data_IF_761694258289
#
_entry.id   IF_761694258289
#
_cell.length_a   1.000
_cell.length_b   1.000
_cell.length_c   1.000
_cell.angle_alpha   90.00
_cell.angle_beta   90.00
_cell.angle_gamma   90.00
#
_symmetry.space_group_name_H-M   'P 1'
#
loop_
_entity.id
_entity.type
_entity.pdbx_description
1 polymer ?
#
# COMPACT_ATOMS: atom_id res chain seq x y z
N UNK A 1 18.61 -11.64 17.53
CA UNK A 1 18.60 -12.27 18.59
C UNK A 1 17.04 -12.83 19.64
N UNK A 2 16.27 -13.52 19.18
CA UNK A 2 14.72 -13.13 19.20
C UNK A 2 14.67 -13.02 20.86
N UNK A 3 13.70 -11.97 21.05
CA UNK A 3 13.48 -11.47 22.55
C UNK A 3 12.74 -12.54 22.97
N UNK A 4 13.41 -12.61 24.59
CA UNK A 4 13.02 -13.47 25.41
C UNK A 4 11.40 -13.03 26.14
N UNK A 5 10.65 -13.96 25.93
CA UNK A 5 8.71 -13.77 25.74
C UNK A 5 8.54 -14.74 27.01
N UNK A 6 9.21 -15.68 27.79
CA UNK A 6 8.81 -16.69 28.58
C UNK A 6 8.18 -15.71 29.96
N UNK A 7 8.14 -14.70 30.32
CA UNK A 7 7.21 -14.03 31.46
C UNK A 7 6.22 -13.76 31.12
N UNK A 8 5.76 -13.44 29.79
CA UNK A 8 4.22 -12.83 29.38
C UNK A 8 3.25 -13.95 29.68
N UNK A 9 1.99 -13.79 29.54
CA UNK A 9 0.87 -14.32 29.77
C UNK A 9 0.75 -16.01 28.58
N UNK A 10 0.16 -16.86 28.92
CA UNK A 10 0.85 -17.98 27.54
C UNK A 10 -0.25 -17.48 26.75
N UNK A 11 -1.59 -16.78 26.28
CA UNK A 11 -2.43 -16.31 25.43
C UNK A 11 -1.51 -15.42 24.73
N UNK A 12 -1.08 -14.44 25.26
CA UNK A 12 0.22 -13.09 24.49
C UNK A 12 1.29 -14.23 23.73
N UNK A 13 1.78 -15.15 24.39
CA UNK A 13 2.95 -16.10 23.76
C UNK A 13 2.48 -16.20 22.48
N UNK A 14 1.23 -17.44 22.59
CA UNK A 14 0.63 -18.20 21.54
C UNK A 14 0.43 -17.13 20.21
N UNK A 15 0.14 -15.73 20.67
CA UNK A 15 -0.10 -14.74 19.27
C UNK A 15 1.35 -14.76 19.11
N UNK A 16 2.18 -14.66 19.75
CA UNK A 16 3.50 -13.98 19.05
C UNK A 16 4.38 -15.27 18.68
N UNK A 17 4.20 -16.71 19.00
CA UNK A 17 4.41 -17.92 18.20
C UNK A 17 3.69 -17.59 16.67
N UNK A 18 2.72 -16.97 16.70
CA UNK A 18 2.08 -16.82 15.14
C UNK A 18 2.89 -16.59 14.85
N UNK A 19 2.88 -15.19 15.29
CA UNK A 19 3.40 -13.72 14.74
C UNK A 19 5.14 -14.42 13.98
N UNK A 20 5.93 -14.99 14.51
CA UNK A 20 6.91 -15.63 14.21
C UNK A 20 7.14 -16.68 13.29
N UNK A 21 6.22 -17.38 13.09
CA UNK A 21 5.54 -18.60 11.94
C UNK A 21 4.87 -17.59 10.81
N UNK A 22 4.23 -17.21 10.94
CA UNK A 22 3.19 -16.42 9.81
C UNK A 22 2.94 -14.96 8.84
N UNK A 23 3.89 -14.01 9.69
CA UNK A 23 4.15 -12.63 9.53
C UNK A 23 5.34 -12.52 9.24
N UNK A 24 5.59 -11.74 8.66
CA UNK A 24 6.84 -11.34 7.83
C UNK A 24 6.47 -9.72 7.47
N UNK A 25 7.62 -8.63 7.34
CA UNK A 25 7.50 -7.62 6.72
C UNK A 25 6.94 -7.32 5.69
N UNK A 26 6.46 -8.32 4.89
CA UNK A 26 5.71 -7.99 4.00
C UNK A 26 4.00 -7.32 3.93
N UNK A 27 3.76 -8.43 5.32
CA UNK A 27 2.53 -7.97 5.64
C UNK A 27 2.30 -6.16 6.77
N UNK A 28 3.67 -6.22 6.82
CA UNK A 28 3.70 -4.22 6.92
C UNK A 28 3.62 -3.44 6.07
N UNK A 29 3.49 -4.36 4.57
CA UNK A 29 3.83 -2.93 3.38
C UNK A 29 5.10 -2.81 3.16
N UNK A 30 6.05 -3.57 3.83
CA UNK A 30 7.56 -3.18 3.73
C UNK A 30 8.07 -3.77 2.36
N UNK A 31 8.94 -3.30 1.55
CA UNK A 31 9.63 -4.06 0.82
C UNK A 31 10.86 -5.14 1.18
N UNK A 32 11.48 -4.79 2.33
CA UNK A 32 12.56 -5.22 2.46
C UNK A 32 12.70 -5.09 4.42
N UNK A 33 13.04 -6.59 5.11
CA UNK A 33 13.48 -5.89 6.26
C UNK A 33 15.23 -5.91 6.76
N UNK A 34 15.43 -4.41 6.76
CA UNK A 34 16.98 -4.41 7.15
C UNK A 34 17.52 -4.75 8.20
N UNK A 35 18.18 -5.77 8.77
CA UNK A 35 18.69 -6.20 10.20
C UNK A 35 17.44 -6.81 10.42
N UNK A 36 16.95 -7.78 10.05
CA UNK A 36 15.64 -8.52 10.46
C UNK A 36 15.04 -7.70 12.11
N UNK A 37 14.40 -6.56 11.49
CA UNK A 37 14.16 -5.27 12.65
C UNK A 37 12.12 -6.21 12.75
N UNK A 38 11.39 -6.52 12.30
CA UNK A 38 10.31 -6.72 12.85
C UNK A 38 10.32 -7.97 13.29
N UNK A 39 11.58 -9.06 13.46
CA UNK A 39 11.47 -10.46 14.21
C UNK A 39 12.40 -9.92 15.63
N UNK A 40 13.24 -8.84 15.57
CA UNK A 40 14.29 -8.65 16.56
C UNK A 40 13.93 -7.94 17.34
N UNK A 41 14.21 -6.38 16.80
CA UNK A 41 14.19 -5.14 17.42
C UNK A 41 12.61 -4.52 17.42
N UNK A 42 11.82 -4.89 16.73
CA UNK A 42 10.60 -4.66 17.18
C UNK A 42 10.01 -5.26 17.96
N UNK A 43 9.88 -6.74 18.43
CA UNK A 43 9.43 -7.50 19.14
C UNK A 43 9.94 -7.42 20.56
N UNK A 44 11.24 -6.49 20.75
CA UNK A 44 11.58 -6.52 22.06
C UNK A 44 11.68 -4.88 22.67
N UNK A 45 11.02 -4.02 21.64
CA UNK A 45 10.62 -3.03 21.68
C UNK A 45 9.05 -3.56 22.19
N UNK A 46 8.12 -4.28 21.76
CA UNK A 46 6.92 -4.38 21.86
C UNK A 46 6.81 -5.04 23.45
N UNK A 47 7.79 -6.03 24.02
CA UNK A 47 7.59 -6.41 25.20
C UNK A 47 7.86 -5.75 26.20
N UNK A 48 8.26 -3.95 25.74
CA UNK A 48 8.69 -3.22 26.80
C UNK A 48 7.82 -2.11 26.97
N UNK A 49 6.78 -2.29 25.61
CA UNK A 49 5.46 -1.31 26.01
C UNK A 49 4.24 -2.28 25.45
N UNK A 50 3.13 -2.07 26.36
CA UNK A 50 1.78 -2.57 26.79
C UNK A 50 1.17 -2.61 25.43
N UNK A 51 0.64 -0.67 25.27
CA UNK A 51 0.41 -1.00 24.11
C UNK A 51 0.58 -1.19 22.54
N UNK A 52 1.98 -1.14 22.44
CA UNK A 52 2.60 -1.81 21.74
C UNK A 52 2.79 -3.08 21.67
N UNK A 53 2.81 -4.06 22.66
CA UNK A 53 2.36 -5.22 22.60
C UNK A 53 1.17 -5.72 22.35
N UNK A 54 0.47 -5.23 22.36
CA UNK A 54 -1.22 -5.52 22.67
C UNK A 54 -1.49 -5.39 20.79
N UNK A 55 -1.08 -4.15 20.20
CA UNK A 55 -1.38 -3.90 19.02
C UNK A 55 -0.48 -5.27 18.17
N UNK A 56 0.44 -5.52 18.47
CA UNK A 56 1.02 -6.35 17.66
C UNK A 56 0.38 -7.77 17.83
N UNK A 57 0.08 -8.73 18.86
CA UNK A 57 -0.39 -9.39 19.43
C UNK A 57 -1.94 -9.48 18.82
N UNK A 58 -2.63 -8.21 18.06
CA UNK A 58 -4.25 -7.74 18.02
C UNK A 58 -3.68 -8.81 16.43
N UNK A 59 -2.81 -7.81 15.58
CA UNK A 59 -2.88 -8.08 14.19
C UNK A 59 -2.57 -9.63 14.14
N UNK A 60 -1.25 -10.20 14.69
CA UNK A 60 -1.33 -12.06 14.55
C UNK A 60 -2.84 -12.55 14.82
N UNK A 61 -3.47 -12.19 16.13
CA UNK A 61 -4.70 -13.03 16.61
C UNK A 61 -5.38 -12.60 15.26
N UNK A 62 -5.56 -11.36 14.50
CA UNK A 62 -6.57 -11.10 13.66
C UNK A 62 -6.36 -12.32 12.28
N UNK A 63 -5.27 -12.59 11.67
CA UNK A 63 -4.30 -13.23 11.24
C UNK A 63 -4.83 -14.38 11.11
N UNK A 64 -4.59 -15.00 12.21
CA UNK A 64 -5.08 -16.40 13.08
C UNK A 64 -6.73 -16.47 13.04
N UNK A 65 -7.15 -15.31 12.92
CA UNK A 65 -8.86 -15.87 13.28
C UNK A 65 -9.46 -15.60 12.12
N UNK A 66 -8.98 -15.25 10.81
CA UNK A 66 -9.84 -14.85 9.71
C UNK A 66 -9.47 -16.24 8.49
N UNK A 67 -8.09 -17.12 8.83
CA UNK A 67 -8.01 -18.30 8.55
C UNK A 67 -8.58 -19.62 8.92
N UNK A 68 -9.39 -18.81 10.26
CA UNK A 68 -9.87 -19.86 10.90
C UNK A 68 -11.31 -20.13 10.54
N UNK A 69 -12.54 -20.72 10.18
CA UNK A 69 -13.54 -20.73 9.61
C UNK A 69 -14.70 -20.87 11.18
N UNK A 70 -14.01 -21.15 12.39
CA UNK A 70 -15.09 -20.86 13.49
C UNK A 70 -14.15 -20.16 14.08
N UNK A 71 -13.12 -19.00 13.95
CA UNK A 71 -12.97 -17.86 14.63
C UNK A 71 -14.21 -17.07 14.88
N UNK A 72 -13.44 -16.19 15.52
CA UNK A 72 -14.60 -15.20 16.54
C UNK A 72 -14.22 -13.74 16.40
N UNK A 73 -14.92 -12.43 16.51
CA UNK A 73 -14.17 -11.77 16.21
C UNK A 73 -13.84 -10.81 17.57
N UNK A 74 -14.49 -10.80 18.95
CA UNK A 74 -13.47 -10.69 19.89
C UNK A 74 -11.97 -11.58 20.29
N UNK A 75 -11.62 -12.54 19.98
CA UNK A 75 -10.11 -13.40 19.93
C UNK A 75 -9.11 -12.20 19.42
N UNK A 76 -9.15 -11.15 18.73
CA UNK A 76 -8.18 -9.75 18.23
C UNK A 76 -8.86 -8.67 18.78
N UNK A 77 -10.10 -8.58 18.77
CA UNK A 77 -10.81 -7.42 19.07
C UNK A 77 -10.03 -6.87 20.94
N UNK A 78 -10.52 -8.18 21.51
CA UNK A 78 -9.91 -7.73 22.98
C UNK A 78 -8.60 -7.05 23.18
N UNK A 79 -7.67 -7.43 22.32
CA UNK A 79 -5.97 -6.99 22.49
C UNK A 79 -6.00 -5.51 21.29
N UNK A 80 -6.93 -5.78 20.27
CA UNK A 80 -6.58 -3.90 19.72
C UNK A 80 -7.75 -3.30 20.35
N UNK A 81 -8.19 -3.88 21.28
CA UNK A 81 -8.93 -2.01 21.66
C UNK A 81 -8.29 -1.85 23.06
N UNK A 82 -7.40 -3.17 23.80
CA UNK A 82 -6.74 -2.65 24.97
C UNK A 82 -5.69 -1.61 24.51
N UNK A 83 -5.03 -2.14 22.58
CA UNK A 83 -4.08 -0.94 22.77
C UNK A 83 -4.50 0.30 22.21
N UNK A 84 -5.54 0.19 21.80
CA UNK A 84 -6.41 1.78 21.61
C UNK A 84 -6.40 2.34 22.94
N UNK A 85 -7.40 1.78 23.60
CA UNK A 85 -7.33 2.66 25.20
C UNK A 85 -6.21 2.97 25.90
N UNK A 86 -5.07 2.42 25.55
CA UNK A 86 -3.96 2.82 26.05
C UNK A 86 -2.75 3.41 25.56
N UNK A 87 -3.20 3.62 24.10
CA UNK A 87 -2.82 4.72 23.25
C UNK A 87 -3.37 6.22 23.37
N UNK A 88 -4.98 6.14 23.75
CA UNK A 88 -5.82 7.43 23.90
C UNK A 88 -5.27 7.53 25.22
N UNK A 89 -4.87 6.82 26.23
CA UNK A 89 -3.83 7.64 27.15
C UNK A 89 -2.96 8.08 27.05
N UNK A 90 -2.02 7.83 26.52
CA UNK A 90 -0.67 8.23 26.09
C UNK A 90 -0.82 9.89 25.34
N UNK A 91 -1.72 9.70 24.68
CA UNK A 91 -1.85 10.99 23.36
C UNK A 91 -2.63 11.78 24.09
N UNK A 92 -3.43 11.66 25.05
CA UNK A 92 -3.73 12.30 26.51
C UNK A 92 -2.81 13.23 27.48
N UNK A 93 -1.85 12.67 27.67
CA UNK A 93 -0.91 13.29 28.03
C UNK A 93 0.21 14.12 27.68
N UNK A 94 0.53 15.69 28.34
CA UNK A 94 1.32 16.20 27.48
C UNK A 94 2.29 16.27 27.55
N UNK A 95 3.10 14.60 27.62
CA UNK A 95 4.63 14.48 27.81
C UNK A 95 4.96 14.25 26.47
N UNK A 96 6.09 14.28 25.65
CA UNK A 96 6.60 13.92 24.63
C UNK A 96 6.49 12.08 24.49
N UNK A 97 5.45 12.24 23.52
CA UNK A 97 5.82 10.78 23.04
C UNK A 97 6.96 9.98 22.81
N UNK A 98 7.39 9.03 22.68
CA UNK A 98 8.29 8.29 22.15
C UNK A 98 8.42 7.40 21.34
N UNK A 99 9.47 6.65 21.15
CA UNK A 99 9.48 5.78 20.00
C UNK A 99 8.16 4.61 20.30
N UNK A 100 8.04 3.84 21.73
CA UNK A 100 6.81 2.87 21.55
C UNK A 100 5.59 3.52 21.25
N UNK A 101 5.15 4.39 21.78
CA UNK A 101 3.97 5.29 21.00
C UNK A 101 3.92 5.28 19.34
N UNK A 102 4.99 6.08 18.90
CA UNK A 102 5.09 6.06 16.93
C UNK A 102 4.79 4.54 16.39
N UNK A 103 5.47 3.52 17.41
CA UNK A 103 5.45 2.31 16.98
C UNK A 103 3.94 1.69 16.74
N UNK A 104 3.08 2.24 17.89
CA UNK A 104 2.00 1.42 18.50
C UNK A 104 1.00 2.09 17.20
N UNK A 105 1.43 3.66 17.03
CA UNK A 105 0.33 4.12 16.18
C UNK A 105 0.26 3.60 14.74
N UNK A 106 1.55 3.25 14.00
CA UNK A 106 2.06 2.41 13.25
C UNK A 106 1.53 1.33 13.15
N UNK A 107 1.53 0.65 13.99
CA UNK A 107 0.89 -0.93 14.05
C UNK A 107 -0.58 -0.54 14.20
N UNK A 108 -1.22 -0.32 15.07
CA UNK A 108 -2.81 0.13 14.68
C UNK A 108 -3.30 0.70 13.36
N UNK A 109 -2.18 1.78 13.03
CA UNK A 109 -2.29 2.06 11.13
C UNK A 109 -2.37 0.72 10.46
N UNK A 110 -1.48 0.01 10.50
CA UNK A 110 -1.86 -1.31 9.93
C UNK A 110 -2.67 -1.79 10.14
N UNK A 111 -3.32 -2.45 11.08
CA UNK A 111 -4.49 -2.78 11.24
C UNK A 111 -5.55 -2.28 10.39
N UNK A 112 -5.94 -0.73 10.90
CA UNK A 112 -6.94 -0.13 10.02
C UNK A 112 -6.93 -0.43 8.74
N UNK A 113 -5.71 -0.56 7.79
CA UNK A 113 -5.82 -0.52 6.97
C UNK A 113 -6.51 -2.11 6.09
N UNK A 114 -5.51 -3.11 7.16
CA UNK A 114 -6.33 -4.60 6.50
C UNK A 114 -7.93 -4.58 7.22
N UNK A 115 -8.35 -3.81 7.78
CA UNK A 115 -9.76 -4.06 8.21
C UNK A 115 -10.55 -3.02 6.91
N UNK A 116 -9.58 -2.40 6.31
CA UNK A 116 -10.26 -1.05 4.96
C UNK A 116 -11.16 -0.45 5.71
N UNK A 117 -10.59 0.24 7.05
CA UNK A 117 -10.74 1.10 7.88
C UNK A 117 -10.15 2.60 7.28
N UNK A 118 -10.28 3.66 6.61
CA UNK A 118 -9.22 4.10 6.24
C UNK A 118 -9.73 5.21 6.72
N UNK A 119 -10.93 5.78 7.60
CA UNK A 119 -10.91 6.95 8.54
C UNK A 119 -9.74 6.97 9.49
N UNK A 120 -9.92 5.68 10.08
CA UNK A 120 -9.02 5.05 11.40
C UNK A 120 -7.53 5.46 10.57
N UNK A 121 -7.29 4.98 9.68
CA UNK A 121 -5.75 5.11 8.81
C UNK A 121 -5.46 6.49 8.69
N UNK A 122 -5.82 6.78 8.13
CA UNK A 122 -5.51 8.47 8.00
C UNK A 122 -5.63 9.34 9.47
N UNK A 123 -6.36 8.97 10.73
CA UNK A 123 -6.00 9.77 11.95
C UNK A 123 -4.83 8.87 12.52
N UNK A 124 -4.32 7.85 12.32
CA UNK A 124 -3.30 7.44 13.09
C UNK A 124 -1.72 7.57 11.95
N UNK A 125 -2.23 8.21 10.65
CA UNK A 125 -1.03 8.26 9.66
C UNK A 125 -1.02 9.56 9.93
N UNK A 126 -1.72 10.70 10.41
CA UNK A 126 -1.62 11.93 11.03
C UNK A 126 -0.86 12.21 12.33
N UNK A 127 -0.69 11.54 13.40
CA UNK A 127 -0.76 11.12 14.33
C UNK A 127 0.75 10.73 14.36
N UNK A 128 1.25 9.88 13.51
CA UNK A 128 2.23 9.21 13.60
C UNK A 128 3.04 10.34 12.62
N UNK A 129 2.75 11.20 11.68
CA UNK A 129 3.30 12.15 11.42
C UNK A 129 3.73 13.61 12.54
N UNK A 130 3.15 13.73 13.64
CA UNK A 130 3.34 14.55 14.44
C UNK A 130 4.37 14.08 15.26
N UNK A 131 4.23 12.63 15.24
CA UNK A 131 5.26 12.14 16.19
C UNK A 131 6.34 11.64 15.86
N UNK A 132 6.74 11.55 14.58
CA UNK A 132 7.82 11.17 13.91
C UNK A 132 8.72 12.70 13.99
N UNK A 133 8.29 13.96 13.58
CA UNK A 133 8.76 14.82 13.09
C UNK A 133 9.22 15.67 14.90
N UNK A 134 8.23 14.98 15.94
CA UNK A 134 8.80 15.04 17.26
C UNK A 134 9.99 14.77 17.93
N UNK A 135 10.09 13.15 16.96
CA UNK A 135 11.20 12.43 17.59
C UNK A 135 12.30 12.69 16.84
N UNK A 136 12.41 12.88 15.51
CA UNK A 136 13.38 12.52 14.45
C UNK A 136 13.51 13.37 13.28
N UNK A 137 14.82 14.07 13.12
CA UNK A 137 14.87 15.12 11.84
C UNK A 137 15.26 13.97 10.44
N UNK A 138 14.98 14.76 9.54
CA UNK A 138 15.03 13.61 8.04
C UNK A 138 16.42 13.14 8.03
N UNK A 139 17.79 14.10 8.70
CA UNK A 139 19.08 13.02 8.86
C UNK A 139 19.40 12.15 10.05
N UNK A 140 18.83 11.85 10.98
CA UNK A 140 18.50 11.24 12.01
C UNK A 140 17.69 9.76 11.88
N UNK A 141 16.89 9.69 10.50
CA UNK A 141 15.98 9.00 10.49
C UNK A 141 16.90 7.62 9.22
N UNK A 142 17.78 8.56 8.49
CA UNK A 142 18.98 7.80 7.60
C UNK A 142 19.69 7.04 8.25
N UNK A 143 20.05 7.39 9.63
CA UNK A 143 21.36 6.74 10.14
C UNK A 143 21.55 5.50 10.36
N UNK A 144 20.52 4.51 10.71
CA UNK A 144 20.23 3.47 11.34
C UNK A 144 18.82 2.93 10.45
N UNK A 145 19.37 1.23 10.11
CA UNK A 145 18.63 0.49 9.64
C UNK A 145 17.39 0.32 9.99
N UNK A 146 17.03 0.31 11.54
CA UNK A 146 15.80 0.66 12.13
C UNK A 146 14.93 1.48 11.81
N UNK A 147 15.51 3.21 12.16
CA UNK A 147 14.92 4.23 11.43
C UNK A 147 14.54 4.37 10.45
N UNK A 148 15.39 4.04 9.04
CA UNK A 148 14.85 3.52 7.71
C UNK A 148 13.46 2.99 7.91
N UNK A 149 13.57 1.70 8.44
CA UNK A 149 12.27 0.53 8.01
C UNK A 149 11.53 1.26 8.68
N UNK A 150 11.15 2.60 10.05
CA UNK A 150 10.21 2.98 10.64
C UNK A 150 10.08 4.12 9.73
N UNK A 151 10.97 5.06 8.90
CA UNK A 151 10.77 5.61 7.80
C UNK A 151 9.64 4.85 6.88
N UNK A 152 10.40 3.80 6.38
CA UNK A 152 9.51 3.22 4.80
C UNK A 152 8.33 2.93 5.37
N UNK A 153 7.71 2.38 6.61
CA UNK A 153 6.73 2.12 7.22
C UNK A 153 5.30 3.25 6.95
N UNK A 154 6.11 4.75 7.31
CA UNK A 154 5.33 5.44 7.41
C UNK A 154 5.43 5.99 6.38
N UNK A 155 6.29 6.24 5.64
CA UNK A 155 6.16 7.06 4.16
C UNK A 155 5.05 5.81 3.27
N UNK A 156 4.90 4.85 3.24
CA UNK A 156 3.76 3.86 2.44
C UNK A 156 2.49 4.19 2.85
N UNK A 157 1.95 4.70 3.92
CA UNK A 157 0.76 5.47 4.18
C UNK A 157 1.01 6.53 4.22
N UNK A 158 1.53 7.68 4.60
CA UNK A 158 1.28 9.01 3.67
C UNK A 158 1.12 9.19 2.26
N UNK A 159 2.04 7.94 1.61
CA UNK A 159 2.04 7.88 -0.22
C UNK A 159 0.51 7.32 -0.47
N UNK A 160 0.36 6.79 -0.17
CA UNK A 160 -1.30 5.86 0.04
C UNK A 160 -2.27 6.79 0.09
N UNK A 161 -2.11 7.33 1.13
CA UNK A 161 -3.50 8.38 1.77
C UNK A 161 -3.15 9.72 0.23
N UNK A 162 -1.91 10.26 0.36
CA UNK A 162 -2.55 11.46 -0.84
C UNK A 162 -2.45 10.60 -1.94
N UNK A 163 -1.75 9.64 -2.73
CA UNK A 163 -2.39 9.12 -3.78
C UNK A 163 -3.62 9.16 -3.92
N UNK A 164 -4.13 8.51 -3.42
CA UNK A 164 -5.89 8.45 -3.13
C UNK A 164 -6.51 9.58 -3.27
N UNK A 165 -5.97 10.51 -2.24
CA UNK A 165 -6.61 11.61 -1.61
C UNK A 165 -6.66 12.96 -2.70
N UNK A 166 -5.33 12.98 -4.06
CA UNK A 166 -4.89 13.76 -4.58
C UNK A 166 -4.85 14.68 -4.27
N UNK A 167 -4.10 14.63 -2.76
CA UNK A 167 -3.11 15.61 -1.63
C UNK A 167 -1.31 15.55 -1.75
N UNK A 168 -1.09 16.62 -1.10
CA UNK A 168 0.78 17.04 -1.29
C UNK A 168 0.67 15.52 0.21
N UNK A 169 2.01 15.29 -0.13
CA UNK A 169 2.35 14.31 1.33
C UNK A 169 2.38 14.73 2.28
N UNK A 170 2.24 14.32 3.78
CA UNK A 170 2.26 14.79 4.93
C UNK A 170 3.95 14.89 4.96
N UNK A 171 4.11 14.19 5.20
CA UNK A 171 6.55 14.69 5.30
C UNK A 171 6.93 15.21 4.37
N UNK A 172 7.87 16.79 4.42
CA UNK A 172 7.77 17.57 3.49
C UNK A 172 9.31 16.40 2.67
N UNK A 173 9.25 16.93 1.28
CA UNK A 173 10.18 16.57 0.48
C UNK A 173 11.51 16.10 0.76
N UNK A 174 12.24 16.82 1.59
CA UNK A 174 13.21 16.82 2.50
C UNK A 174 13.96 15.71 3.13
N UNK A 175 12.61 15.07 3.38
CA UNK A 175 12.57 13.27 4.18
C UNK A 175 13.75 12.49 2.87
N UNK A 176 12.67 12.62 1.65
CA UNK A 176 12.89 11.76 0.63
C UNK A 176 13.96 11.69 0.19
N UNK A 177 14.62 13.22 -0.24
CA UNK A 177 15.64 13.41 -0.73
C UNK A 177 16.98 12.88 0.29
N UNK A 178 16.83 13.23 1.39
CA UNK A 178 18.19 13.11 2.39
C UNK A 178 18.35 11.89 2.72
N UNK A 179 17.12 10.84 2.43
CA UNK A 179 16.94 9.24 2.19
C UNK A 179 17.78 8.93 0.99
N UNK A 180 17.51 9.46 -0.03
CA UNK A 180 17.84 8.74 -1.45
C UNK A 180 19.23 9.16 -1.26
N UNK A 181 19.77 10.51 -0.87
CA UNK A 181 21.39 10.84 -0.72
C UNK A 181 21.96 10.14 -0.01
N UNK A 182 22.11 9.26 1.00
CA UNK A 182 22.11 8.60 1.93
C UNK A 182 22.34 6.99 1.53
N UNK A 183 21.61 6.75 0.96
CA UNK A 183 21.91 5.46 0.11
C UNK A 183 22.47 5.31 -0.59
N UNK A 184 22.94 6.12 -1.74
CA UNK A 184 23.46 6.72 -2.61
C UNK A 184 24.58 6.78 -1.96
N UNK A 185 25.42 7.58 -1.16
CA UNK A 185 26.64 8.08 -0.51
C UNK A 185 27.43 6.26 0.27
N UNK A 186 25.77 5.62 1.01
CA UNK A 186 26.33 4.43 1.57
C UNK A 186 26.94 3.29 -0.03
N UNK A 187 25.79 3.12 -1.21
CA UNK A 187 26.38 2.57 -2.39
C UNK A 187 28.07 2.86 -2.83
N UNK A 188 27.81 4.05 -2.67
CA UNK A 188 29.19 4.65 -3.56
C UNK A 188 30.68 3.96 -2.50
N UNK A 189 30.04 3.47 -1.18
CA UNK A 189 31.23 3.08 -0.34
C UNK A 189 31.30 1.68 -0.72
N UNK A 190 30.42 0.51 -0.78
CA UNK A 190 30.21 -0.33 -0.93
C UNK A 190 28.95 -0.96 -2.15
N UNK A 191 29.72 -0.84 -3.48
CA UNK A 191 28.84 -1.32 -4.77
C UNK A 191 28.31 -2.75 -5.12
N UNK A 192 28.82 -3.41 -3.98
CA UNK A 192 28.23 -4.44 -4.51
C UNK A 192 27.66 -5.16 -3.62
N UNK A 193 26.70 -4.17 -2.49
CA UNK A 193 25.72 -4.37 -1.30
C UNK A 193 24.29 -4.21 -2.27
N UNK A 194 23.71 -5.36 -2.27
CA UNK A 194 22.22 -5.60 -3.08
C UNK A 194 21.30 -4.99 -1.95
N UNK A 195 21.39 -4.95 -0.62
CA UNK A 195 20.49 -4.10 0.14
C UNK A 195 20.82 -2.96 -0.52
N UNK A 196 21.47 -1.80 -0.32
CA UNK A 196 21.82 -0.81 -0.74
C UNK A 196 21.28 -0.41 -2.51
N UNK A 197 21.82 -1.14 -3.50
CA UNK A 197 20.74 -1.34 -4.53
C UNK A 197 19.25 -1.35 -4.54
N UNK A 198 19.05 -1.81 -3.24
CA UNK A 198 17.32 -1.54 -3.33
C UNK A 198 16.94 -0.62 -2.86
N UNK A 199 17.52 -0.03 -1.79
CA UNK A 199 17.27 0.80 -1.02
C UNK A 199 16.86 2.38 -2.07
N UNK A 200 18.01 2.08 -2.45
CA UNK A 200 18.44 3.48 -3.52
C UNK A 200 17.30 3.55 -4.58
N UNK A 201 17.04 2.17 -4.69
CA UNK A 201 16.12 1.60 -6.27
C UNK A 201 14.82 2.08 -5.73
N UNK A 202 14.32 1.92 -4.48
CA UNK A 202 12.71 1.97 -3.68
C UNK A 202 12.89 3.72 -3.21
N UNK A 203 13.54 3.93 -2.98
CA UNK A 203 13.54 5.80 -2.50
C UNK A 203 13.55 6.69 -3.71
N UNK A 204 14.56 6.30 -4.99
CA UNK A 204 14.33 6.64 -5.91
C UNK A 204 12.74 6.57 -6.72
N UNK A 205 11.90 5.69 -6.69
CA UNK A 205 10.19 5.36 -6.94
C UNK A 205 9.61 5.95 -6.18
N UNK A 206 9.87 6.12 -4.51
CA UNK A 206 9.25 6.58 -3.53
C UNK A 206 9.45 8.28 -3.80
N UNK A 207 10.47 8.94 -4.26
CA UNK A 207 10.71 10.16 -4.79
C UNK A 207 9.72 10.79 -5.55
N UNK A 208 9.70 10.25 -6.80
CA UNK A 208 9.11 9.87 -7.98
C UNK A 208 7.38 10.07 -7.63
N UNK A 209 7.09 8.96 -6.88
CA UNK A 209 5.58 9.03 -6.28
C UNK A 209 5.33 10.95 -5.41
N UNK A 210 5.72 11.24 -4.17
CA UNK A 210 5.92 12.27 -4.13
C UNK A 210 6.19 13.47 -5.25
N UNK A 211 6.91 13.97 -5.94
CA UNK A 211 6.87 14.41 -7.01
C UNK A 211 5.49 14.51 -7.91
N UNK A 212 4.33 13.21 -8.21
CA UNK A 212 3.63 12.94 -8.82
C UNK A 212 2.43 13.65 -7.96
N UNK A 213 2.24 13.37 -6.82
CA UNK A 213 1.74 13.55 -6.21
C UNK A 213 1.59 15.23 -5.39
N UNK A 214 2.29 15.66 -5.32
CA UNK A 214 2.66 17.23 -5.31
C UNK A 214 2.09 18.06 -6.66
N UNK A 215 2.38 17.44 -7.64
CA UNK A 215 2.01 18.19 -9.10
C UNK A 215 0.30 17.71 -9.07
N UNK A 216 0.27 16.57 -8.81
CA UNK A 216 -1.74 16.29 -8.66
C UNK A 216 -2.25 17.72 -7.53
N UNK A 217 -1.41 17.58 -6.56
CA UNK A 217 -2.43 18.37 -5.58
C UNK A 217 -2.06 19.92 -6.14
N UNK A 218 -0.72 20.30 -6.91
CA UNK A 218 -1.41 21.96 -7.06
C UNK A 218 -1.76 21.98 -8.11
N UNK A 219 -2.19 21.27 -9.38
CA UNK A 219 -2.90 21.35 -10.39
C UNK A 219 -4.38 21.25 -9.91
N UNK A 220 -4.59 20.77 -8.87
CA UNK A 220 -6.22 20.43 -8.29
C UNK A 220 -6.25 21.89 -7.69
N UNK A 221 -5.26 22.46 -7.26
CA UNK A 221 -5.78 23.74 -6.54
C UNK A 221 -5.77 25.05 -7.79
N UNK A 222 -5.08 24.61 -8.87
CA UNK A 222 -5.28 26.04 -10.11
C UNK A 222 -3.79 26.94 -9.90
N UNK A 223 -3.01 26.13 -8.94
CA UNK A 223 -1.53 26.47 -8.90
C UNK A 223 -0.81 26.91 -9.44
N UNK A 224 -0.86 25.74 -10.82
CA UNK A 224 0.51 25.95 -12.16
C UNK A 224 -0.13 26.25 -13.17
N UNK A 225 0.53 27.19 -14.00
CA UNK A 225 0.31 27.51 -15.22
C UNK A 225 0.81 26.34 -15.76
N UNK A 226 -0.25 26.25 -16.65
CA UNK A 226 -0.23 25.41 -18.27
C UNK A 226 0.94 24.86 -18.65
N UNK A 227 1.84 25.29 -18.74
CA UNK A 227 3.28 25.42 -19.64
C UNK A 227 4.14 24.93 -18.29
N UNK A 228 4.02 25.05 -16.95
CA UNK A 228 4.87 24.21 -15.93
C UNK A 228 4.42 23.60 -15.63
N UNK A 229 3.32 22.99 -15.85
CA UNK A 229 2.35 21.64 -15.60
C UNK A 229 2.66 20.45 -16.52
N UNK A 230 2.94 20.80 -17.59
CA UNK A 230 3.90 20.45 -19.06
C UNK A 230 4.93 19.68 -18.67
N UNK A 231 5.93 20.56 -18.60
CA UNK A 231 7.17 20.54 -18.28
C UNK A 231 7.45 19.72 -17.11
N UNK A 232 6.83 20.00 -16.12
CA UNK A 232 7.27 18.75 -14.82
C UNK A 232 6.47 17.33 -15.55
N UNK A 233 5.28 17.52 -15.74
CA UNK A 233 5.05 15.71 -16.24
C UNK A 233 5.88 15.27 -17.07
N UNK A 234 6.61 15.96 -18.47
CA UNK A 234 7.74 15.60 -19.24
C UNK A 234 8.79 14.73 -17.76
N UNK A 235 9.33 15.97 -17.67
CA UNK A 235 10.01 15.19 -16.00
C UNK A 235 9.60 14.19 -15.22
N UNK A 236 8.83 13.73 -14.90
CA UNK A 236 8.38 13.06 -14.20
C UNK A 236 7.80 11.65 -15.66
N UNK A 237 8.04 12.28 -16.78
CA UNK A 237 7.68 10.68 -17.31
C UNK A 237 9.02 9.99 -17.47
N UNK A 238 9.84 10.98 -17.70
CA UNK A 238 11.51 10.91 -18.02
C UNK A 238 12.07 9.95 -16.79
N UNK A 239 12.05 10.80 -15.49
CA UNK A 239 12.49 9.66 -14.83
C UNK A 239 11.64 7.92 -14.69
N UNK A 240 10.65 8.03 -15.06
CA UNK A 240 10.26 6.70 -14.44
C UNK A 240 10.35 5.89 -15.70
N UNK A 241 11.02 6.56 -16.91
CA UNK A 241 11.57 5.13 -17.78
C UNK A 241 12.91 5.19 -17.28
N UNK A 242 13.74 6.66 -16.69
CA UNK A 242 15.04 6.18 -16.33
C UNK A 242 15.15 5.48 -15.50
N UNK A 243 14.43 5.45 -14.39
CA UNK A 243 14.19 4.32 -13.20
C UNK A 243 14.37 3.17 -13.91
N UNK A 244 13.56 2.80 -14.78
CA UNK A 244 13.37 1.29 -15.36
C UNK A 244 14.49 1.17 -16.14
N UNK A 245 14.94 1.57 -16.74
CA UNK A 245 15.85 1.68 -17.80
C UNK A 245 17.77 1.23 -16.67
N UNK A 246 17.78 2.34 -15.95
CA UNK A 246 18.88 2.26 -14.51
C UNK A 246 18.86 1.14 -13.65
N UNK A 247 17.86 -0.02 -13.30
CA UNK A 247 17.73 -1.12 -12.90
C UNK A 247 18.87 -1.33 -12.91
N UNK A 248 19.28 -1.99 -11.64
CA UNK A 248 20.98 -2.59 -11.67
C UNK A 248 20.80 -3.98 -11.77
N UNK A 249 22.20 -4.42 -12.77
CA UNK A 249 21.87 -5.74 -13.55
C UNK A 249 21.93 -7.01 -12.06
N UNK A 250 22.49 -6.66 -10.96
CA UNK A 250 22.58 -7.58 -10.20
C UNK A 250 20.79 -7.63 -9.38
N UNK A 251 20.23 -6.88 -9.42
CA UNK A 251 18.70 -6.75 -9.36
C UNK A 251 17.84 -7.67 -9.98
N UNK A 252 18.64 -8.32 -11.03
CA UNK A 252 17.30 -8.43 -12.44
C UNK A 252 18.23 -9.83 -12.74
N UNK A 253 18.89 -10.44 -11.98
CA UNK A 253 19.79 -11.91 -12.62
C UNK A 253 18.67 -13.00 -13.07
N UNK A 254 18.99 -12.97 -14.46
CA UNK A 254 18.24 -14.14 -15.09
C UNK A 254 18.06 -15.49 -13.89
N UNK A 255 18.98 -16.01 -13.64
CA UNK A 255 19.23 -17.19 -12.88
C UNK A 255 18.46 -17.21 -11.65
N UNK A 256 18.00 -15.96 -11.05
CA UNK A 256 17.18 -16.14 -9.94
C UNK A 256 15.59 -15.73 -10.31
N UNK A 257 15.48 -15.83 -11.59
CA UNK A 257 14.19 -15.92 -12.13
C UNK A 257 13.24 -17.13 -11.76
N UNK A 258 12.41 -17.17 -11.11
CA UNK A 258 11.41 -18.57 -10.50
C UNK A 258 10.58 -19.28 -12.37
N UNK A 259 11.19 -19.90 -12.58
CA UNK A 259 10.92 -20.94 -13.60
C UNK A 259 9.22 -20.53 -13.67
N UNK A 260 8.52 -20.72 -14.90
CA UNK A 260 6.74 -20.69 -14.96
C UNK A 260 6.98 -21.85 -15.21
N UNK A 261 5.65 -22.26 -14.39
CA UNK A 261 4.93 -23.30 -13.98
C UNK A 261 3.60 -23.38 -14.65
N UNK A 262 3.50 -22.11 -15.72
CA UNK A 262 2.08 -22.19 -16.74
C UNK A 262 2.54 -22.93 -17.94
N UNK A 263 2.32 -23.97 -18.30
CA UNK A 263 1.90 -24.75 -19.82
C UNK A 263 0.58 -24.19 -20.46
N UNK A 264 0.10 -23.74 -19.94
CA UNK A 264 -1.33 -23.06 -19.80
C UNK A 264 -1.45 -22.38 -21.30
N UNK A 265 -2.38 -23.16 -22.33
CA UNK A 265 -2.57 -22.93 -23.65
C UNK A 265 -3.78 -21.60 -23.51
N UNK A 266 -4.09 -21.43 -21.93
CA UNK A 266 -5.23 -20.13 -22.23
C UNK A 266 -4.59 -18.98 -21.19
N UNK A 267 -3.40 -18.28 -21.61
CA UNK A 267 -3.27 -17.39 -20.91
C UNK A 267 -4.03 -16.15 -20.78
N UNK A 268 -4.62 -16.03 -19.64
CA UNK A 268 -5.10 -14.36 -19.77
C UNK A 268 -4.71 -13.33 -20.07
N UNK A 269 -2.92 -13.31 -19.82
CA UNK A 269 -2.33 -11.68 -19.79
C UNK A 269 -1.00 -12.34 -20.30
N UNK A 270 -0.97 -11.50 -21.29
CA UNK A 270 0.47 -11.44 -22.40
C UNK A 270 1.84 -10.86 -22.34
N UNK A 271 1.86 -9.81 -21.23
CA UNK A 271 2.80 -8.52 -21.13
C UNK A 271 4.63 -8.90 -21.23
N UNK A 272 4.23 -10.14 -20.34
CA UNK A 272 5.44 -10.89 -20.34
C UNK A 272 5.39 -12.12 -21.21
N UNK A 273 5.75 -12.42 -22.83
CA UNK A 273 5.44 -13.63 -23.53
C UNK A 273 6.30 -15.16 -22.91
N UNK A 274 7.51 -14.46 -22.43
CA UNK A 274 8.90 -15.57 -22.66
C UNK A 274 9.08 -15.88 -20.80
N UNK A 275 8.80 -14.54 -20.13
CA UNK A 275 9.48 -15.32 -18.37
C UNK A 275 8.82 -13.87 -18.13
N UNK A 276 7.63 -14.39 -16.95
CA UNK A 276 7.45 -13.25 -15.87
C UNK A 276 8.66 -13.27 -15.13
N UNK A 277 8.71 -11.57 -14.57
CA UNK A 277 9.78 -10.77 -13.38
C UNK A 277 9.27 -11.57 -12.15
N UNK A 278 9.13 -12.33 -11.85
CA UNK A 278 9.25 -12.67 -10.84
C UNK A 278 10.83 -13.53 -10.36
N UNK A 279 11.21 -12.88 -9.33
CA UNK A 279 12.44 -13.72 -8.57
C UNK A 279 12.25 -14.21 -7.09
N UNK A 280 12.92 -15.13 -6.88
CA UNK A 280 13.75 -16.17 -5.25
C UNK A 280 14.47 -15.17 -4.81
N UNK A 281 14.16 -15.62 -3.43
CA UNK A 281 15.33 -14.86 -2.53
C UNK A 281 16.62 -15.03 -3.36
N UNK A 282 17.40 -13.77 -2.98
CA UNK A 282 17.30 -12.89 -2.62
C UNK A 282 16.84 -11.70 -3.19
N UNK A 283 16.07 -11.80 -4.60
CA UNK A 283 16.02 -11.18 -5.53
C UNK A 283 14.71 -10.59 -5.33
N UNK A 284 13.31 -11.30 -4.26
CA UNK A 284 11.99 -11.19 -4.22
C UNK A 284 11.50 -9.52 -4.33
N UNK A 285 12.48 -8.66 -3.71
CA UNK A 285 12.27 -7.64 -3.53
C UNK A 285 12.09 -6.78 -5.09
N UNK A 286 12.63 -7.16 -6.27
CA UNK A 286 12.61 -6.69 -7.33
C UNK A 286 11.54 -6.69 -7.70
N UNK A 287 10.84 -8.01 -7.69
CA UNK A 287 9.49 -8.50 -8.25
C UNK A 287 8.36 -7.22 -7.77
N UNK A 288 8.37 -6.98 -6.65
CA UNK A 288 7.51 -5.55 -5.97
C UNK A 288 7.75 -4.51 -6.35
N UNK A 289 8.93 -4.43 -6.83
CA UNK A 289 10.01 -2.63 -7.52
C UNK A 289 9.09 -2.96 -8.81
N UNK A 290 8.85 -3.65 -9.64
CA UNK A 290 8.54 -4.26 -10.77
C UNK A 290 6.64 -3.04 -11.10
N UNK A 291 6.47 -4.09 -10.00
CA UNK A 291 4.48 -3.97 -10.16
C UNK A 291 4.43 -2.80 -9.45
N UNK A 292 5.22 -2.13 -8.55
CA UNK A 292 5.33 -0.87 -8.11
C UNK A 292 5.30 0.03 -9.50
N UNK A 293 6.55 0.20 -10.16
CA UNK A 293 6.52 0.72 -11.17
C UNK A 293 5.55 0.50 -12.30
N UNK A 294 4.81 -0.21 -12.58
CA UNK A 294 4.07 -0.57 -13.38
C UNK A 294 2.69 0.28 -12.68
N UNK A 295 2.14 0.35 -11.47
CA UNK A 295 1.17 0.76 -10.89
C UNK A 295 1.80 2.63 -10.90
N UNK A 296 2.97 3.15 -10.90
CA UNK A 296 2.78 4.57 -10.74
C UNK A 296 2.89 5.32 -11.91
N UNK A 297 3.33 4.44 -13.32
CA UNK A 297 3.29 4.50 -14.70
C UNK A 297 1.87 4.74 -14.92
N UNK A 298 1.18 3.81 -14.42
CA UNK A 298 -0.41 3.68 -14.58
C UNK A 298 -1.44 4.95 -13.95
N UNK A 299 -0.43 5.36 -12.89
CA UNK A 299 -1.24 6.44 -12.11
C UNK A 299 -1.06 7.62 -12.84
N UNK A 300 0.39 7.78 -13.23
CA UNK A 300 0.86 8.86 -14.29
C UNK A 300 -0.01 9.05 -15.34
N UNK A 301 0.14 7.95 -16.17
CA UNK A 301 -0.88 8.11 -17.63
C UNK A 301 -2.19 8.25 -17.24
N UNK A 302 -2.88 7.96 -16.14
CA UNK A 302 -4.44 8.22 -16.38
C UNK A 302 -4.88 9.52 -15.90
N UNK A 303 -3.82 10.26 -14.69
CA UNK A 303 -3.88 11.60 -14.48
C UNK A 303 -3.20 12.68 -15.86
N UNK A 304 -2.97 11.95 -16.80
CA UNK A 304 -2.88 12.74 -18.33
C UNK A 304 -3.54 12.24 -19.12
N UNK A 305 -4.99 11.83 -18.96
CA UNK A 305 -5.74 11.09 -19.88
C UNK A 305 -6.35 12.17 -20.63
N UNK A 306 -6.30 13.38 -19.82
CA UNK A 306 -7.42 14.26 -19.99
C UNK A 306 -6.05 15.16 -21.61
N UNK A 307 -5.18 14.11 -22.14
CA UNK A 307 -3.89 14.85 -22.96
C UNK A 307 -3.52 13.99 -23.63
N UNK A 308 -4.40 12.38 -24.10
CA UNK A 308 -3.35 11.05 -24.12
C UNK A 308 -2.45 11.51 -25.71
N UNK A 309 -1.80 12.54 -26.28
CA UNK A 309 -0.82 12.84 -27.24
C UNK A 309 0.24 12.60 -26.09
N UNK A 310 0.21 13.14 -25.15
CA UNK A 310 1.64 13.39 -24.09
C UNK A 310 2.39 11.89 -23.27
N UNK A 311 1.03 10.65 -23.24
CA UNK A 311 1.89 9.50 -22.91
C UNK A 311 2.72 8.89 -23.74
N UNK A 312 1.64 8.73 -24.96
CA UNK A 312 2.47 7.93 -26.11
C UNK A 312 3.39 9.10 -26.46
N UNK A 313 3.68 10.01 -26.62
CA UNK A 313 4.94 10.85 -26.76
C UNK A 313 6.40 10.72 -25.87
N UNK A 314 5.82 10.05 -24.92
CA UNK A 314 6.92 10.09 -23.46
C UNK A 314 7.55 8.33 -23.57
N UNK A 315 6.74 7.80 -24.11
CA UNK A 315 7.27 5.82 -24.73
C UNK A 315 6.97 5.33 -23.19
N UNK A 316 6.11 5.56 -22.20
CA UNK A 316 5.94 4.99 -21.13
C UNK A 316 4.99 3.90 -21.49
N UNK A 317 4.43 3.76 -22.80
CA UNK A 317 2.84 2.32 -23.06
C UNK A 317 1.67 2.90 -22.51
N UNK A 318 0.87 1.86 -23.02
CA UNK A 318 -0.42 1.72 -22.45
C UNK A 318 -1.08 1.51 -21.39
N UNK A 319 -1.59 2.31 -20.70
CA UNK A 319 -2.67 1.64 -19.34
C UNK A 319 -2.96 -0.45 -19.29
N UNK A 320 -3.24 -0.63 -20.18
CA UNK A 320 -3.68 -1.99 -20.49
C UNK A 320 -2.48 -2.71 -20.74
N UNK A 321 -1.12 -2.40 -21.37
CA UNK A 321 -0.37 -3.42 -21.11
C UNK A 321 0.20 -3.45 -19.26
N UNK A 322 0.56 -2.27 -18.90
CA UNK A 322 0.55 -2.01 -17.38
C UNK A 322 0.20 -3.28 -16.49
N UNK A 323 -1.29 -2.96 -16.77
CA UNK A 323 -2.63 -3.59 -15.97
C UNK A 323 -2.52 -5.12 -16.24
N UNK A 324 -2.21 -5.44 -17.38
CA UNK A 324 -1.73 -6.87 -17.60
C UNK A 324 -0.73 -7.62 -17.15
N UNK A 325 0.50 -6.97 -17.27
CA UNK A 325 2.02 -6.85 -16.48
C UNK A 325 1.57 -7.30 -15.26
N UNK A 326 1.04 -6.15 -14.22
CA UNK A 326 0.82 -6.52 -12.97
C UNK A 326 -0.04 -8.22 -12.68
N UNK A 327 -1.02 -8.37 -13.89
CA UNK A 327 -1.86 -9.29 -13.22
C UNK A 327 -1.28 -10.77 -13.77
N UNK A 328 -0.35 -10.55 -14.64
CA UNK A 328 0.20 -11.78 -15.25
C UNK A 328 1.25 -11.64 -13.98
N UNK A 329 1.98 -11.02 -12.79
CA UNK A 329 3.08 -11.23 -12.06
C UNK A 329 2.26 -11.55 -10.67
N UNK A 330 0.71 -11.28 -10.45
CA UNK A 330 0.11 -11.83 -9.38
C UNK A 330 -0.26 -13.33 -9.53
N UNK A 331 -0.65 -13.56 -10.94
CA UNK A 331 -1.04 -14.88 -11.21
C UNK A 331 0.23 -16.29 -11.01
N UNK A 332 1.84 -15.59 -11.06
CA UNK A 332 2.54 -16.07 -11.47
C UNK A 332 3.39 -16.36 -10.21
N UNK A 333 3.14 -15.19 -9.16
CA UNK A 333 3.42 -15.28 -7.62
C UNK A 333 2.37 -16.37 -6.83
N UNK A 334 1.44 -16.10 -7.15
CA UNK A 334 0.53 -17.31 -6.55
C UNK A 334 0.46 -18.52 -6.67
N UNK A 335 0.94 -18.82 -8.14
CA UNK A 335 1.20 -20.40 -8.23
C UNK A 335 2.75 -20.86 -8.29
N UNK A 336 3.29 -19.97 -7.47
CA UNK A 336 4.85 -19.84 -7.11
C UNK A 336 4.52 -21.27 -5.78
N UNK A 337 5.14 -22.30 -5.55
CA UNK A 337 4.85 -23.06 -4.17
C UNK A 337 5.44 -22.17 -3.03
N UNK A 338 6.73 -21.55 -3.01
CA UNK A 338 7.69 -21.25 -2.08
C UNK A 338 7.39 -19.65 -2.01
N UNK A 339 6.18 -19.10 -2.12
CA UNK A 339 5.99 -17.53 -2.21
C UNK A 339 6.34 -17.49 -1.10
N UNK A 340 6.72 -16.44 -0.61
CA UNK A 340 7.26 -15.81 0.28
C UNK A 340 5.72 -15.13 0.88
N UNK A 341 5.48 -15.60 2.42
CA UNK A 341 4.02 -15.23 3.08
C UNK A 341 3.91 -13.68 3.23
N UNK A 342 2.67 -13.60 2.60
CA UNK A 342 2.60 -11.73 2.42
C UNK A 342 2.57 -11.38 1.09
N UNK A 343 3.38 -11.51 0.66
CA UNK A 343 3.81 -10.91 -0.70
C UNK A 343 2.75 -10.84 -1.89
N UNK A 344 1.60 -12.00 -1.96
CA UNK A 344 0.50 -12.05 -2.69
C UNK A 344 -0.12 -10.56 -1.62
N UNK A 345 -0.27 -10.37 -0.88
CA UNK A 345 -0.71 -9.14 -0.08
C UNK A 345 -0.03 -7.79 -0.18
N UNK A 346 1.37 -7.68 -0.02
CA UNK A 346 2.41 -6.73 -0.46
C UNK A 346 1.79 -6.24 -2.19
N UNK A 347 1.48 -7.12 -3.03
CA UNK A 347 0.88 -7.32 -4.15
C UNK A 347 -0.62 -6.50 -5.02
N UNK A 348 -1.25 -6.30 -3.40
CA UNK A 348 -2.82 -5.49 -3.89
C UNK A 348 -3.00 -4.43 -4.12
N UNK A 349 -2.29 -3.66 -3.25
CA UNK A 349 -2.53 -2.31 -4.13
C UNK A 349 -2.42 -2.27 -5.63
N UNK A 350 -1.17 -2.66 -6.30
CA UNK A 350 -1.25 -2.83 -7.80
C UNK A 350 -2.20 -3.18 -8.56
N UNK A 351 -2.75 -4.44 -7.75
CA UNK A 351 -3.36 -5.32 -8.47
C UNK A 351 -4.81 -4.16 -8.26
N UNK A 352 -5.46 -4.13 -7.51
CA UNK A 352 -6.62 -2.67 -7.28
C UNK A 352 -6.17 -1.86 -8.58
N UNK A 353 -5.30 -1.01 -8.69
CA UNK A 353 -5.02 -0.57 -9.66
C UNK A 353 -4.80 -1.22 -11.16
N UNK A 354 -4.41 -2.15 -11.53
CA UNK A 354 -4.41 -3.15 -12.54
C UNK A 354 -5.45 -3.41 -12.97
N UNK A 355 -6.63 -3.83 -11.70
CA UNK A 355 -7.93 -3.21 -11.64
C UNK A 355 -8.41 -3.20 -12.48
N UNK A 356 -8.44 -1.52 -12.45
CA UNK A 356 -9.47 -0.96 -13.22
C UNK A 356 -9.32 -0.70 -14.85
N UNK A 357 -8.50 -1.03 -15.25
CA UNK A 357 -8.01 -0.91 -16.72
C UNK A 357 -7.60 -2.66 -17.80
N UNK A 358 -7.92 -3.58 -16.69
CA UNK A 358 -8.27 -4.33 -17.72
C UNK A 358 -9.68 -4.38 -18.41
N UNK A 359 -9.52 -5.41 -19.78
CA UNK A 359 -10.50 -5.44 -20.52
C UNK A 359 -11.73 -5.71 -19.55
N UNK A 360 -13.39 -5.15 -20.23
CA UNK A 360 -14.26 -5.85 -19.40
C UNK A 360 -14.52 -7.14 -20.39
N UNK A 361 -14.27 -8.30 -20.13
CA UNK A 361 -14.40 -9.73 -20.31
C UNK A 361 -14.73 -9.94 -19.14
N UNK A 362 -15.67 -11.79 -19.79
CA UNK A 362 -16.06 -11.70 -18.85
C UNK A 362 -15.07 -12.91 -18.02
N UNK A 363 -14.30 -13.61 -18.91
CA UNK A 363 -12.43 -13.81 -17.87
C UNK A 363 -12.08 -13.02 -17.47
N UNK A 364 -12.06 -11.76 -18.02
CA UNK A 364 -11.06 -11.31 -16.95
C UNK A 364 -11.83 -10.86 -15.37
N UNK A 365 -13.16 -10.43 -16.06
CA UNK A 365 -13.64 -10.15 -14.29
C UNK A 365 -14.34 -11.47 -13.31
N UNK A 366 -14.00 -12.66 -14.30
CA UNK A 366 -14.03 -14.25 -13.09
C UNK A 366 -13.15 -14.29 -12.32
N UNK A 367 -11.65 -13.91 -13.27
CA UNK A 367 -10.44 -13.97 -12.70
C UNK A 367 -10.23 -13.05 -11.85
N UNK A 368 -10.86 -11.88 -11.97
CA UNK A 368 -10.61 -10.75 -11.06
C UNK A 368 -11.22 -10.82 -9.38
N UNK A 369 -12.60 -11.12 -9.82
CA UNK A 369 -13.58 -12.07 -8.56
C UNK A 369 -12.55 -12.61 -7.58
N UNK A 370 -12.00 -13.57 -8.44
CA UNK A 370 -11.14 -15.04 -7.52
C UNK A 370 -10.28 -14.07 -6.90
N UNK A 371 -9.35 -13.10 -7.42
CA UNK A 371 -7.99 -12.47 -6.80
C UNK A 371 -8.39 -11.86 -5.86
N UNK A 372 -9.69 -10.78 -5.95
CA UNK A 372 -10.07 -10.07 -4.64
C UNK A 372 -10.62 -10.97 -3.36
N UNK A 373 -11.31 -12.45 -3.86
CA UNK A 373 -11.85 -13.19 -3.05
C UNK A 373 -10.38 -13.69 -2.29
N UNK A 374 -9.54 -14.07 -3.04
CA UNK A 374 -7.94 -14.59 -2.19
C UNK A 374 -7.54 -13.52 -1.28
N UNK A 375 -7.10 -12.16 -1.61
CA UNK A 375 -6.86 -11.09 -0.72
C UNK A 375 -7.55 -11.18 0.35
N UNK A 376 -9.01 -11.13 -0.24
CA UNK A 376 -9.79 -10.81 1.46
C UNK A 376 -9.73 -12.22 2.14
N UNK A 377 -9.70 -13.40 1.95
CA UNK A 377 -9.58 -14.78 2.92
C UNK A 377 -8.18 -14.71 3.34
N UNK A 378 -6.83 -14.06 3.14
CA UNK A 378 -5.58 -13.96 3.00
C UNK A 378 -5.72 -12.72 4.18
N UNK A 379 -6.85 -12.01 4.47
CA UNK A 379 -6.62 -11.04 5.52
C UNK A 379 -6.97 -9.55 5.47
N UNK A 380 -7.13 -9.43 3.81
CA UNK A 380 -7.06 -8.11 3.42
C UNK A 380 -8.54 -7.44 3.23
N UNK A 381 -9.01 -6.61 3.83
CA UNK A 381 -10.85 -6.55 3.72
C UNK A 381 -11.00 -5.35 2.89
N UNK A 382 -11.37 -5.49 1.74
CA UNK A 382 -11.90 -4.35 0.72
C UNK A 382 -13.44 -3.49 1.94
N UNK A 383 -13.22 -1.86 1.77
CA UNK A 383 -13.98 -1.21 2.44
C UNK A 383 -15.04 -1.19 0.99
N UNK A 384 -16.44 -0.92 1.76
CA UNK A 384 -17.51 -0.88 0.82
C UNK A 384 -17.35 0.40 -0.54
N UNK A 385 -17.06 1.02 -0.18
CA UNK A 385 -16.56 2.41 -1.50
C UNK A 385 -16.09 1.20 -2.58
N UNK A 386 -15.01 0.78 -2.47
CA UNK A 386 -13.94 -0.42 -3.00
C UNK A 386 -15.61 -1.46 -3.60
N UNK A 387 -15.98 -2.40 -2.76
CA UNK A 387 -16.86 -3.01 -3.20
C UNK A 387 -17.63 -2.29 -4.25
N UNK A 388 -18.56 -1.40 -4.12
CA UNK A 388 -18.88 -0.57 -4.85
C UNK A 388 -18.47 -0.51 -6.08
N UNK A 389 -17.42 0.03 -6.03
CA UNK A 389 -16.99 0.63 -7.27
C UNK A 389 -16.63 -0.86 -8.32
N UNK A 390 -16.31 -1.78 -7.62
CA UNK A 390 -15.84 -2.81 -8.40
C UNK A 390 -17.55 -3.69 -8.90
N UNK A 391 -18.34 -3.72 -7.95
CA UNK A 391 -19.80 -3.78 -8.37
C UNK A 391 -20.54 -3.31 -9.86
N UNK A 392 -20.34 -1.74 -10.00
CA UNK A 392 -19.93 -1.51 -11.05
C UNK A 392 -19.64 -1.53 -12.29
N UNK A 393 -18.24 -1.59 -12.31
CA UNK A 393 -17.19 -1.85 -13.27
C UNK A 393 -17.38 -3.28 -13.91
N UNK A 394 -17.68 -4.26 -13.08
CA UNK A 394 -17.63 -6.08 -13.48
C UNK A 394 -18.87 -5.78 -13.84
N UNK A 395 -20.35 -5.07 -13.80
CA UNK A 395 -21.64 -5.13 -13.72
C UNK A 395 -22.49 -5.70 -13.04
N UNK A 396 -22.04 -6.74 -11.99
CA UNK A 396 -22.47 -7.23 -10.66
C UNK A 396 -22.65 -6.58 -9.60
N UNK A 397 -23.96 -6.20 -9.38
CA UNK A 397 -24.43 -6.44 -7.84
C UNK A 397 -24.23 -7.57 -6.65
N UNK A 398 -23.71 -8.50 -6.78
CA UNK A 398 -23.52 -9.56 -5.97
C UNK A 398 -22.04 -9.13 -5.29
N UNK A 399 -21.43 -8.75 -5.99
CA UNK A 399 -20.23 -8.28 -5.33
C UNK A 399 -20.01 -7.42 -4.57
N UNK A 400 -21.16 -6.54 -4.02
CA UNK A 400 -21.41 -5.80 -2.99
C UNK A 400 -21.74 -6.60 -2.09
N UNK A 401 -21.92 -8.00 -1.81
CA UNK A 401 -22.29 -9.14 -0.73
C UNK A 401 -20.66 -9.99 -0.57
N UNK A 402 -20.33 -10.42 -1.92
CA UNK A 402 -19.34 -11.26 -1.54
C UNK A 402 -18.40 -11.50 -3.37
N UNK A 403 -17.09 -11.53 -3.37
CA UNK A 403 -16.56 -11.75 -5.01
C UNK A 403 -17.13 -12.72 -5.16
N UNK A 404 -17.72 -13.76 -4.93
CA UNK A 404 -17.55 -15.60 -5.39
C UNK A 404 -19.17 -15.62 -5.64
N UNK A 405 -19.69 -16.31 -6.34
CA UNK A 405 -20.93 -17.06 -6.64
C UNK A 405 -20.89 -17.73 -5.33
N UNK A 406 -22.09 -18.10 -4.59
CA UNK A 406 -22.75 -18.71 -4.49
C UNK A 406 -21.93 -18.71 -2.74
N UNK A 407 -21.59 -17.50 -2.39
CA UNK A 407 -20.51 -17.20 -0.84
C UNK A 407 -19.88 -18.28 -0.94
N UNK A 408 -19.13 -19.02 -2.04
CA UNK A 408 -18.10 -19.42 -2.00
C UNK A 408 -16.63 -18.67 -1.06
N UNK A 409 -16.25 -19.49 -0.26
CA UNK A 409 -15.54 -18.96 1.00
C UNK A 409 -15.76 -17.55 1.39
N UNK A 410 -16.73 -17.45 1.77
CA UNK A 410 -17.46 -16.24 2.95
C UNK A 410 -17.37 -17.06 3.99
N UNK A 411 -16.99 -17.08 4.93
CA UNK A 411 -16.80 -17.81 6.08
C UNK A 411 -17.68 -16.79 7.21
N UNK A 412 -18.38 -17.22 8.19
CA UNK A 412 -19.20 -16.25 9.07
C UNK A 412 -18.72 -15.55 9.77
N UNK A 413 -17.07 -15.41 9.92
CA UNK A 413 -15.93 -14.67 10.57
C UNK A 413 -15.65 -13.73 9.42
N UNK A 414 -15.59 -14.18 8.20
CA UNK A 414 -15.52 -12.97 7.23
C UNK A 414 -16.46 -11.81 7.29
N UNK A 415 -17.84 -12.99 7.49
CA UNK A 415 -18.78 -11.93 7.58
C UNK A 415 -18.96 -10.77 8.37
N UNK A 416 -18.23 -11.46 9.80
CA UNK A 416 -18.50 -10.70 10.98
C UNK A 416 -17.24 -9.32 10.71
N UNK A 417 -16.51 -9.40 10.63
CA UNK A 417 -15.69 -8.78 10.20
C UNK A 417 -15.37 -7.73 8.96
N UNK A 418 -16.24 -8.24 8.11
CA UNK A 418 -16.63 -6.92 7.13
C UNK A 418 -17.95 -6.33 7.87
N UNK A 419 -18.74 -6.58 8.65
CA UNK A 419 -19.54 -5.50 8.83
C UNK A 419 -19.50 -5.41 10.21
N UNK A 420 -18.42 -5.29 10.64
CA UNK A 420 -17.80 -4.38 11.98
C UNK A 420 -16.85 -3.27 10.86
N UNK A 421 -16.16 -3.32 10.00
CA UNK A 421 -15.30 -2.37 9.35
C UNK A 421 -16.23 -1.41 8.79
N UNK A 422 -17.13 -2.08 8.30
CA UNK A 422 -18.62 -1.31 7.36
C UNK A 422 -19.33 -0.45 8.69
N UNK A 423 -19.56 -0.72 9.62
CA UNK A 423 -20.33 -0.15 10.80
C UNK A 423 -19.34 1.04 11.11
N UNK A 424 -17.77 0.80 11.43
CA UNK A 424 -17.19 1.71 12.03
C UNK A 424 -17.01 3.06 10.61
N UNK A 425 -16.85 2.68 9.40
CA UNK A 425 -16.47 3.51 8.40
C UNK A 425 -17.92 4.37 7.90
N UNK A 426 -19.44 3.69 8.35
CA UNK A 426 -20.04 4.67 8.36
C UNK A 426 -20.33 5.40 9.54
N UNK A 427 -20.18 5.26 11.02
CA UNK A 427 -19.86 5.88 11.95
C UNK A 427 -19.13 6.76 12.13
N UNK A 428 -17.74 7.23 11.80
CA UNK A 428 -16.70 8.06 11.49
C UNK A 428 -17.16 8.94 10.44
N UNK A 429 -17.26 8.84 9.61
CA UNK A 429 -17.94 9.52 8.30
C UNK A 429 -18.95 10.32 9.14
N UNK A 430 -19.86 10.10 9.91
CA UNK A 430 -21.00 10.92 10.45
C UNK A 430 -20.15 12.02 11.51
N UNK A 431 -19.36 11.22 12.46
CA UNK A 431 -18.59 11.98 13.45
C UNK A 431 -17.49 13.13 13.55
N UNK A 432 -16.48 13.25 12.31
CA UNK A 432 -15.76 14.07 12.56
C UNK A 432 -16.11 15.72 11.17
N UNK A 433 -16.50 16.53 12.09
CA UNK A 433 -16.40 18.07 11.51
C UNK A 433 -15.34 18.45 10.49
N UNK A 434 -13.95 18.30 10.71
CA UNK A 434 -12.69 19.00 10.42
C UNK A 434 -12.14 18.37 9.23
N UNK A 435 -12.74 16.81 9.41
CA UNK A 435 -11.81 16.15 8.40
C UNK A 435 -12.77 15.67 7.44
N UNK A 436 -13.90 15.85 7.27
CA UNK A 436 -15.31 15.41 5.87
C UNK A 436 -14.97 15.93 4.66
N UNK A 437 -13.62 16.96 4.29
CA UNK A 437 -12.83 17.44 3.23
C UNK A 437 -12.22 16.28 2.72
N UNK A 438 -10.97 15.98 3.15
CA UNK A 438 -10.13 14.70 2.49
C UNK A 438 -10.76 13.56 2.71
N UNK A 439 -11.53 13.08 3.95
CA UNK A 439 -12.04 12.00 3.51
C UNK A 439 -12.96 12.42 2.34
N UNK A 440 -13.94 12.95 1.93
CA UNK A 440 -15.12 12.86 1.35
C UNK A 440 -14.30 12.66 -0.20
N UNK A 441 -12.93 13.68 -0.34
CA UNK A 441 -12.13 13.22 -1.96
C UNK A 441 -11.61 11.78 -1.36
N UNK A 442 -10.87 11.08 -0.97
CA UNK A 442 -10.20 10.19 -0.81
C UNK A 442 -11.74 9.02 -1.12
N UNK A 443 -12.41 9.08 -0.06
CA UNK A 443 -13.72 8.33 -0.95
C UNK A 443 -14.37 8.43 -2.17
N UNK A 444 -14.07 9.86 -2.93
CA UNK A 444 -14.47 10.00 -3.76
C UNK A 444 -13.53 9.37 -4.78
N UNK A 445 -12.59 9.51 -4.99
CA UNK A 445 -11.53 8.61 -5.78
C UNK A 445 -11.41 7.48 -5.94
N UNK A 446 -12.04 6.64 -4.40
CA UNK A 446 -12.29 5.26 -4.14
C UNK A 446 -13.83 4.51 -5.40
N UNK A 447 -14.20 6.15 -5.63
CA UNK A 447 -15.85 5.74 -6.41
C UNK A 447 -15.78 6.27 -8.05
N UNK A 448 -14.16 7.08 -8.31
CA UNK A 448 -13.76 7.71 -9.69
C UNK A 448 -13.42 6.85 -10.53
N UNK A 449 -14.21 6.63 -11.70
CA UNK A 449 -13.95 5.88 -12.78
C UNK A 449 -14.83 6.21 -13.46
N UNK A 450 -16.07 7.02 -13.72
CA UNK A 450 -17.33 7.08 -14.36
C UNK A 450 -16.67 8.28 -15.40
N UNK A 451 -17.39 8.21 -16.92
CA UNK A 451 -16.90 8.86 -17.59
C UNK A 451 -17.04 10.82 -17.43
N UNK A 452 -16.42 10.97 -15.95
CA UNK A 452 -15.67 12.32 -16.01
C UNK A 452 -14.22 12.44 -16.53
N UNK A 453 -13.84 12.93 -17.19
CA UNK A 453 -12.34 14.02 -17.53
C UNK A 453 -11.92 14.03 -16.35
N UNK A 454 -10.89 14.37 -15.85
CA UNK A 454 -10.19 14.47 -14.50
C UNK A 454 -10.37 15.87 -14.69
N UNK A 455 -11.18 16.89 -13.44
CA UNK A 455 -11.22 17.84 -13.10
C UNK A 455 -11.21 19.27 -14.11
N UNK A 456 -12.14 19.08 -15.22
CA UNK A 456 -12.45 20.28 -15.93
C UNK A 456 -13.64 20.20 -16.08
N UNK A 457 -15.12 20.64 -15.25
CA UNK A 457 -15.85 21.98 -16.06
C UNK A 457 -16.86 23.00 -14.58
N UNK A 458 -15.30 23.85 -14.29
CA UNK A 458 -15.90 24.84 -14.04
C UNK A 458 -16.05 25.91 -15.02
N UNK A 459 -17.57 25.79 -14.65
CA UNK A 459 -18.70 26.41 -16.19
C UNK A 459 -18.41 28.06 -16.09
N UNK A 460 -17.77 28.27 -17.00
CA UNK A 460 -17.64 29.82 -17.69
C UNK A 460 -19.18 30.31 -17.76
N UNK A 461 -20.31 30.77 -16.34
CA UNK A 461 -21.26 31.56 -17.04
C UNK A 461 -20.99 32.73 -17.78
N UNK A 462 -20.99 32.38 -19.19
CA UNK A 462 -20.63 33.54 -20.37
C UNK A 462 -22.52 34.26 -20.15
N UNK A 463 -22.58 35.28 -19.51
CA UNK A 463 -23.45 35.93 -19.64
C UNK A 463 -23.58 36.49 -21.11
N UNK A 464 -24.59 36.14 -21.71
CA UNK A 464 -24.95 36.82 -23.16
C UNK A 464 -25.93 37.77 -22.78
N UNK A 465 -25.94 38.83 -22.75
CA UNK A 465 -26.84 40.28 -23.10
C UNK A 465 -26.36 40.72 -24.63
N UNK A 466 -27.32 40.15 -25.35
CA UNK A 466 -28.27 40.84 -26.24
C UNK A 466 -27.50 42.16 -27.44
N UNK A 467 -27.72 41.91 -28.44
CA UNK A 467 -27.74 42.51 -29.80
C UNK A 467 -28.64 41.26 -30.96
#
# INVERSE_FOLDING_TARGET
>A
MAPDVSHLPTDLRSYLEYFYENITYHHYGVHKDFGDFFRTTYISLAVRSEPLLHAVVAFAAYHQTIRDPNGRLPSFLKYYNRSVTLLLGLLKNEERHDLGTLLTVLQLATIEEYLGDWVNLMGHQRAALQILTQLFTSHSMAQTSMNRTILAWYTRFDLLVSSMGGFETGLPRDWYITLDRHCREQLAGDPENLDWHYEASENQLRLISVDLCSLVAKRARGELREDVYVAEHVKLANRLQEWKASLEPALTDPARLVPSTSDALDRYFNAYPTQVPIYDAPLSTTTLLICEWHSMVMMYVYQVMGDTQAADAAGLGDLSQHAQAICQVFEAAEQWPSVPKGLLLMLHPCLAMAALFLPPTSAHNTWLRQKFALLEQSGYIFPVSVRKRMAERLQDGSIMRWWLPDEQGFSPIMQSIRAFADERNATALSAQSENLGEMKTVFAAMRLGSDASPIASGGVSGTTDQL
#
